data_IF_469288491395
#
_entry.id   IF_469288491395
#
_cell.length_a   1.000
_cell.length_b   1.000
_cell.length_c   1.000
_cell.angle_alpha   90.00
_cell.angle_beta   90.00
_cell.angle_gamma   90.00
#
_symmetry.space_group_name_H-M   'P 1'
#
loop_
_entity.id
_entity.type
_entity.pdbx_description
1 polymer ?
#
# COMPACT_ATOMS: atom_id res chain seq x y z
N UNK A 1 -18.57 -2.64 -37.76
CA UNK A 1 -18.15 -1.49 -38.10
C UNK A 1 -18.23 0.00 -37.70
N UNK A 2 -19.20 0.44 -37.78
CA UNK A 2 -19.57 1.82 -37.01
C UNK A 2 -19.09 1.81 -35.95
N UNK A 3 -19.65 1.08 -34.34
CA UNK A 3 -19.09 1.43 -33.06
C UNK A 3 -17.69 1.22 -32.89
N UNK A 4 -17.32 -0.30 -33.75
CA UNK A 4 -15.67 -0.50 -33.53
C UNK A 4 -14.70 0.54 -34.10
N UNK A 5 -15.05 1.77 -35.39
CA UNK A 5 -14.59 2.84 -35.72
C UNK A 5 -14.78 4.01 -34.96
N UNK A 6 -15.88 4.33 -34.12
CA UNK A 6 -15.74 5.02 -32.69
C UNK A 6 -15.10 4.73 -31.47
N UNK A 7 -14.79 3.55 -31.16
CA UNK A 7 -14.13 3.43 -29.96
C UNK A 7 -12.79 3.14 -30.35
N UNK A 8 -12.15 2.48 -31.44
CA UNK A 8 -10.73 3.10 -32.22
C UNK A 8 -10.47 4.29 -32.45
N UNK A 9 -11.32 5.18 -32.43
CA UNK A 9 -10.74 6.76 -32.61
C UNK A 9 -11.43 7.78 -31.15
N UNK A 10 -11.75 6.87 -30.28
CA UNK A 10 -12.23 7.48 -29.01
C UNK A 10 -11.00 8.32 -28.09
N UNK A 11 -11.45 9.35 -28.05
CA UNK A 11 -10.20 9.74 -26.37
C UNK A 11 -10.07 9.12 -25.43
N UNK A 12 -9.26 9.61 -24.50
CA UNK A 12 -8.94 8.40 -23.64
C UNK A 12 -9.54 8.62 -22.03
N UNK A 13 -10.21 10.24 -22.15
CA UNK A 13 -11.43 10.04 -21.38
C UNK A 13 -12.68 9.28 -21.47
N UNK A 14 -12.99 9.02 -22.96
CA UNK A 14 -13.94 8.01 -22.75
C UNK A 14 -13.67 6.75 -22.06
N UNK A 15 -12.57 5.95 -21.39
CA UNK A 15 -12.40 4.94 -20.85
C UNK A 15 -11.99 4.86 -19.62
N UNK A 16 -12.11 4.25 -18.70
CA UNK A 16 -11.96 3.51 -17.19
C UNK A 16 -11.35 2.34 -17.10
N UNK A 17 -10.68 1.88 -15.96
CA UNK A 17 -10.17 0.88 -15.34
C UNK A 17 -11.29 0.67 -14.39
N UNK A 18 -12.40 -0.70 -14.92
CA UNK A 18 -13.71 -0.66 -13.35
C UNK A 18 -12.88 -1.94 -13.05
N UNK A 19 -12.48 -1.48 -11.72
CA UNK A 19 -12.53 -2.41 -10.37
C UNK A 19 -12.84 -1.69 -8.70
N UNK A 20 -13.89 -2.81 -8.19
CA UNK A 20 -14.65 -2.34 -7.03
C UNK A 20 -14.55 -3.68 -6.29
N UNK A 21 -13.30 -4.32 -6.43
CA UNK A 21 -13.16 -5.94 -5.69
C UNK A 21 -13.83 -6.71 -6.99
N UNK A 22 -14.55 -6.96 -8.13
CA UNK A 22 -14.81 -8.02 -8.79
C UNK A 22 -14.03 -7.98 -9.72
N UNK A 23 -13.93 -9.74 -9.46
CA UNK A 23 -12.80 -10.29 -10.46
C UNK A 23 -13.84 -10.64 -11.78
N UNK A 24 -12.52 -10.49 -13.23
CA UNK A 24 -11.55 -10.03 -13.00
C UNK A 24 -12.00 -8.42 -13.86
N UNK A 25 -11.12 -7.41 -13.24
CA UNK A 25 -10.91 -6.12 -13.35
C UNK A 25 -11.08 -6.07 -14.95
N UNK A 26 -12.07 -5.15 -15.08
CA UNK A 26 -12.85 -4.57 -16.56
C UNK A 26 -12.03 -3.33 -17.63
N UNK A 27 -12.35 -3.25 -18.55
CA UNK A 27 -12.06 -2.08 -18.98
C UNK A 27 -13.57 -1.64 -19.67
N UNK A 28 -14.41 -0.30 -19.24
CA UNK A 28 -15.12 0.64 -19.66
C UNK A 28 -14.87 1.22 -21.05
N UNK A 29 -15.80 1.65 -22.08
CA UNK A 29 -15.53 2.62 -23.11
C UNK A 29 -17.02 2.97 -22.75
N UNK A 30 -17.12 4.47 -22.54
CA UNK A 30 -18.06 5.48 -22.38
C UNK A 30 -19.41 4.35 -21.26
N UNK A 31 -18.80 4.12 -20.62
CA UNK A 31 -19.39 3.46 -19.11
C UNK A 31 -19.66 1.56 -19.57
N UNK A 32 -19.58 1.01 -21.00
CA UNK A 32 -19.99 0.15 -21.70
C UNK A 32 -18.50 -0.81 -21.16
N UNK A 33 -18.76 -2.37 -20.95
CA UNK A 33 -17.52 -3.10 -20.99
C UNK A 33 -17.02 -3.44 -22.02
N UNK A 34 -15.38 -3.41 -22.39
CA UNK A 34 -15.16 -3.63 -23.53
C UNK A 34 -14.02 -4.29 -23.75
N UNK A 35 -13.29 -4.99 -22.53
CA UNK A 35 -12.33 -5.62 -22.17
C UNK A 35 -11.94 -6.11 -20.95
N UNK A 36 -11.01 -7.56 -20.63
CA UNK A 36 -11.07 -7.27 -19.13
C UNK A 36 -9.58 -7.87 -19.09
N UNK A 37 -8.84 -7.48 -18.14
CA UNK A 37 -7.38 -8.01 -17.61
C UNK A 37 -7.24 -9.21 -17.15
N UNK A 38 -6.09 -9.55 -17.96
CA UNK A 38 -5.88 -11.28 -17.56
C UNK A 38 -4.05 -11.29 -17.21
N UNK A 39 -3.86 -11.92 -16.69
CA UNK A 39 -2.28 -11.86 -16.57
C UNK A 39 -2.21 -12.26 -17.49
N UNK A 40 -0.90 -11.37 -17.58
CA UNK A 40 -0.14 -11.09 -18.68
C UNK A 40 1.54 -11.38 -18.54
N UNK A 41 2.62 -10.98 -19.01
CA UNK A 41 3.93 -11.32 -18.73
C UNK A 41 4.98 -10.94 -17.54
N UNK A 42 3.98 -9.59 -17.32
CA UNK A 42 4.46 -9.45 -15.70
C UNK A 42 3.39 -8.52 -15.37
N UNK A 43 3.39 -8.16 -13.61
CA UNK A 43 2.66 -7.26 -12.99
C UNK A 43 2.27 -5.93 -13.53
N UNK A 44 3.24 -5.40 -14.58
CA UNK A 44 2.77 -4.10 -15.05
C UNK A 44 2.41 -4.48 -16.49
N UNK A 45 2.28 -5.28 -17.26
CA UNK A 45 2.14 -5.83 -18.12
C UNK A 45 0.82 -6.98 -18.98
N UNK A 46 -0.70 -6.29 -18.08
CA UNK A 46 -1.70 -7.17 -18.08
C UNK A 46 -1.57 -7.63 -19.65
N UNK A 47 -2.42 -8.81 -19.82
CA UNK A 47 -3.34 -9.17 -21.13
C UNK A 47 -4.79 -8.59 -21.29
N UNK A 48 -4.89 -7.68 -22.46
CA UNK A 48 -6.35 -7.17 -21.90
C UNK A 48 -6.69 -8.07 -23.10
N UNK A 49 -7.70 -8.78 -22.70
CA UNK A 49 -8.89 -9.46 -23.65
C UNK A 49 -10.23 -9.03 -23.47
N UNK A 50 -10.08 -8.73 -24.68
CA UNK A 50 -11.74 -8.01 -25.57
C UNK A 50 -12.84 -8.97 -25.19
N UNK A 51 -13.88 -7.89 -25.15
CA UNK A 51 -15.38 -8.63 -24.36
C UNK A 51 -15.70 -9.31 -25.81
N UNK A 52 -16.39 -10.93 -25.22
CA UNK A 52 -16.83 -11.65 -26.22
C UNK A 52 -18.18 -10.68 -26.91
N UNK A 53 -18.61 -10.07 -26.65
CA UNK A 53 -19.68 -9.17 -27.33
C UNK A 53 -18.58 -7.97 -28.76
N UNK A 54 -17.54 -8.38 -28.78
CA UNK A 54 -16.86 -7.56 -29.87
C UNK A 54 -16.41 -8.91 -30.83
N UNK A 55 -16.40 -9.74 -30.43
CA UNK A 55 -15.70 -11.57 -30.96
C UNK A 55 -16.95 -11.24 -32.61
N UNK A 56 -17.82 -10.90 -32.75
CA UNK A 56 -18.61 -10.81 -34.17
C UNK A 56 -17.78 -9.26 -34.66
N UNK A 57 -17.07 -8.45 -34.56
CA UNK A 57 -16.43 -7.51 -35.05
C UNK A 57 -15.67 -8.59 -36.10
N UNK A 58 -15.10 -7.72 -37.43
CA UNK A 58 -13.91 -8.00 -38.42
C UNK A 58 -12.53 -7.92 -38.18
N UNK A 59 -11.86 -8.85 -38.15
CA UNK A 59 -10.52 -8.99 -37.92
C UNK A 59 -9.64 -7.66 -37.90
N UNK A 60 -10.27 -6.75 -38.80
CA UNK A 60 -9.42 -5.70 -38.91
C UNK A 60 -10.21 -4.78 -37.82
N UNK A 61 -11.48 -4.47 -37.86
CA UNK A 61 -11.75 -3.55 -36.42
C UNK A 61 -11.60 -4.14 -35.27
N UNK A 62 -11.66 -5.62 -35.15
CA UNK A 62 -10.63 -6.05 -33.41
C UNK A 62 -9.08 -5.69 -33.66
N UNK A 63 -8.52 -5.57 -34.30
CA UNK A 63 -7.19 -5.07 -34.37
C UNK A 63 -6.79 -3.52 -33.76
N UNK A 64 -8.02 -2.77 -34.50
CA UNK A 64 -7.86 -1.74 -34.11
C UNK A 64 -8.33 -1.46 -33.01
N UNK A 65 -9.24 -2.30 -32.20
CA UNK A 65 -10.22 -1.63 -31.44
C UNK A 65 -9.15 -2.23 -29.99
N UNK A 66 -7.90 -3.56 -30.16
CA UNK A 66 -6.79 -3.86 -29.71
C UNK A 66 -5.91 -2.64 -29.13
N UNK A 67 -5.26 -2.30 -30.54
CA UNK A 67 -4.58 -1.27 -30.53
C UNK A 67 -4.48 -0.09 -29.67
N UNK A 68 -6.19 0.35 -29.90
CA UNK A 68 -6.59 1.60 -28.98
C UNK A 68 -6.55 1.30 -27.48
N UNK A 69 -6.88 0.21 -26.99
CA UNK A 69 -7.02 -0.18 -25.68
C UNK A 69 -5.76 -0.36 -24.94
N UNK A 70 -4.52 -0.79 -25.78
CA UNK A 70 -3.40 -1.29 -25.47
C UNK A 70 -2.92 0.64 -25.30
N UNK A 71 -3.27 1.14 -26.12
CA UNK A 71 -2.53 2.79 -26.13
C UNK A 71 -3.09 2.93 -24.69
N UNK A 72 -4.48 3.19 -25.04
CA UNK A 72 -4.98 3.98 -23.62
C UNK A 72 -4.10 3.50 -22.23
N UNK A 73 -4.33 1.93 -22.26
CA UNK A 73 -3.78 1.37 -20.61
C UNK A 73 -2.68 1.73 -20.60
N UNK A 74 -1.36 1.92 -21.48
CA UNK A 74 -0.13 1.99 -21.19
C UNK A 74 -0.02 3.58 -20.74
N UNK A 75 -0.89 4.47 -21.08
CA UNK A 75 -1.06 5.85 -20.92
C UNK A 75 -2.12 6.30 -19.95
N UNK A 76 -2.54 5.16 -19.24
CA UNK A 76 -3.51 5.34 -17.80
C UNK A 76 -2.05 4.55 -16.91
N UNK A 77 -1.96 3.54 -16.93
CA UNK A 77 -0.55 2.55 -16.37
C UNK A 77 0.68 4.23 -15.85
N UNK A 78 0.99 4.53 -17.02
CA UNK A 78 1.96 6.16 -16.69
C UNK A 78 1.73 6.71 -16.21
N UNK A 79 0.08 7.38 -16.32
CA UNK A 79 -0.48 8.61 -15.04
C UNK A 79 -0.63 8.29 -13.52
N UNK A 80 -1.24 6.76 -13.61
CA UNK A 80 -1.17 6.36 -12.01
C UNK A 80 0.21 5.63 -11.42
N UNK A 81 0.78 4.94 -12.06
CA UNK A 81 2.13 4.23 -11.34
C UNK A 81 2.91 4.56 -12.10
N UNK A 82 2.86 5.46 -12.81
CA UNK A 82 4.54 6.50 -13.77
C UNK A 82 5.51 6.41 -12.56
N UNK A 83 5.16 6.38 -11.33
CA UNK A 83 6.97 6.17 -10.55
C UNK A 83 7.32 4.65 -10.20
N UNK A 84 6.82 3.94 -11.19
CA UNK A 84 7.31 2.00 -11.32
C UNK A 84 7.91 2.60 -12.70
N UNK A 85 7.27 3.39 -13.49
CA UNK A 85 7.93 3.04 -14.60
C UNK A 85 9.34 3.60 -14.84
N UNK A 86 9.20 4.76 -14.43
CA UNK A 86 10.18 5.82 -13.67
C UNK A 86 11.34 4.60 -13.14
N UNK A 87 11.28 3.86 -12.22
CA UNK A 87 12.38 2.79 -11.38
C UNK A 87 12.83 2.16 -12.40
N UNK A 88 12.17 1.86 -13.75
CA UNK A 88 12.54 0.70 -14.77
C UNK A 88 14.01 1.90 -15.63
N UNK A 89 13.60 3.28 -15.34
CA UNK A 89 14.46 3.80 -16.30
C UNK A 89 16.27 4.32 -15.38
N UNK A 90 15.75 4.12 -14.00
CA UNK A 90 16.41 4.81 -12.29
C UNK A 90 17.51 3.49 -12.53
N UNK A 91 17.31 1.84 -12.89
CA UNK A 91 17.73 0.90 -12.43
C UNK A 91 18.92 0.68 -14.01
N UNK A 92 18.73 1.31 -14.86
CA UNK A 92 20.52 1.82 -15.54
C UNK A 92 21.30 2.27 -15.37
N UNK A 93 21.19 3.36 -13.97
CA UNK A 93 22.20 3.92 -13.03
C UNK A 93 22.61 3.82 -11.85
N UNK A 94 22.55 2.56 -11.32
CA UNK A 94 22.37 2.46 -10.13
C UNK A 94 23.34 1.25 -9.86
N UNK A 95 23.44 0.82 -8.78
CA UNK A 95 24.36 -0.11 -8.54
C UNK A 95 23.97 -1.80 -8.50
N UNK A 96 24.23 -2.80 -8.55
CA UNK A 96 24.14 -4.13 -9.18
C UNK A 96 22.75 -4.45 -7.48
N UNK A 97 23.26 -4.19 -6.70
CA UNK A 97 22.39 -4.01 -5.79
C UNK A 97 21.17 -3.36 -5.23
N UNK A 98 20.50 -2.01 -5.80
CA UNK A 98 19.69 -1.10 -6.25
C UNK A 98 18.99 -1.59 -6.95
N UNK A 99 19.44 -2.25 -8.34
CA UNK A 99 18.71 -2.65 -9.42
C UNK A 99 18.15 -4.10 -8.75
N UNK A 100 18.50 -4.61 -7.77
CA UNK A 100 17.55 -5.98 -7.67
C UNK A 100 16.70 -5.55 -6.65
N UNK A 101 16.90 -4.49 -6.25
CA UNK A 101 16.02 -3.85 -5.10
C UNK A 101 14.68 -3.10 -5.77
N UNK A 102 15.06 -2.59 -6.95
CA UNK A 102 13.93 -1.89 -7.71
C UNK A 102 13.00 -2.85 -8.33
N UNK A 103 13.62 -4.00 -8.88
CA UNK A 103 12.95 -4.79 -9.23
C UNK A 103 11.54 -5.22 -8.50
N UNK A 104 12.39 -5.94 -6.95
CA UNK A 104 11.46 -6.35 -6.40
C UNK A 104 10.45 -5.21 -5.85
N UNK A 105 11.02 -3.92 -5.72
CA UNK A 105 9.58 -2.79 -5.69
C UNK A 105 8.84 -2.84 -6.28
N UNK A 106 9.48 -2.99 -8.02
CA UNK A 106 8.17 -3.69 -8.86
C UNK A 106 7.65 -4.48 -9.24
N UNK A 107 8.06 -5.70 -8.73
CA UNK A 107 7.16 -6.79 -8.39
C UNK A 107 5.96 -6.61 -7.61
N UNK A 108 6.30 -6.27 -6.58
CA UNK A 108 5.65 -6.03 -5.72
C UNK A 108 4.41 -4.76 -5.61
N UNK A 109 4.45 -3.65 -6.88
CA UNK A 109 3.66 -3.03 -7.05
C UNK A 109 3.98 -1.75 -6.53
N UNK A 110 5.24 -1.59 -5.93
CA UNK A 110 5.66 0.01 -5.14
C UNK A 110 5.67 -0.01 -3.48
N UNK A 111 5.09 -1.48 -3.35
CA UNK A 111 5.34 -1.37 -1.25
C UNK A 111 5.73 -3.10 -1.05
N UNK A 112 7.24 -2.81 -0.47
CA UNK A 112 7.46 -4.34 0.35
C UNK A 112 7.80 -4.22 1.31
N UNK A 113 7.77 -5.24 2.27
CA UNK A 113 8.04 -5.09 3.69
C UNK A 113 9.52 -5.29 3.80
N UNK A 114 10.27 -3.97 4.58
CA UNK A 114 11.32 -4.10 4.74
C UNK A 114 12.60 -5.24 4.51
N UNK A 115 11.62 -5.85 6.15
CA UNK A 115 12.78 -7.14 6.66
C UNK A 115 12.90 -8.14 5.67
N UNK A 116 12.27 -8.28 4.50
CA UNK A 116 12.39 -8.89 3.14
C UNK A 116 13.74 -8.45 2.32
N UNK A 117 13.98 -7.58 2.38
CA UNK A 117 14.74 -6.16 1.84
C UNK A 117 16.34 -6.10 2.36
N UNK A 118 16.37 -6.42 3.77
CA UNK A 118 17.29 -6.30 4.82
C UNK A 118 19.41 -5.67 4.31
N UNK A 119 19.16 -6.82 3.68
CA UNK A 119 20.46 -7.18 3.03
C UNK A 119 21.09 -6.20 2.19
N UNK A 120 19.89 -6.01 1.17
CA UNK A 120 20.12 -5.11 -0.19
C UNK A 120 19.94 -3.88 0.36
N UNK A 121 19.15 -3.63 1.15
CA UNK A 121 19.02 -2.13 1.77
C UNK A 121 20.38 -1.52 2.61
N UNK A 122 21.24 -2.55 3.62
CA UNK A 122 22.29 -2.12 4.27
C UNK A 122 23.54 -2.21 3.14
N UNK A 123 23.39 -2.73 2.27
CA UNK A 123 24.51 -2.79 1.06
C UNK A 123 24.46 -1.67 0.10
N UNK A 124 22.96 -0.62 0.03
CA UNK A 124 22.73 0.08 -1.11
C UNK A 124 24.01 1.59 -0.30
N UNK A 125 25.00 2.08 -1.43
CA UNK A 125 25.56 3.14 -1.25
C UNK A 125 25.09 4.52 -1.26
N UNK A 126 25.38 5.83 -1.10
CA UNK A 126 25.00 6.65 -0.82
C UNK A 126 24.38 7.64 -2.38
N UNK A 127 24.74 6.62 -3.16
CA UNK A 127 24.20 7.38 -4.95
C UNK A 127 23.11 6.91 -4.78
N UNK A 128 23.01 5.18 -4.71
CA UNK A 128 21.61 4.79 -4.87
C UNK A 128 20.57 4.99 -3.88
N UNK A 129 20.92 5.47 -2.91
CA UNK A 129 19.62 6.20 -1.41
C UNK A 129 19.18 7.51 -2.11
N UNK A 130 20.29 8.41 -2.92
CA UNK A 130 19.36 9.16 -3.25
C UNK A 130 18.92 9.18 -4.89
N UNK A 131 19.53 8.18 -5.62
CA UNK A 131 18.46 8.28 -6.78
C UNK A 131 17.32 7.71 -6.52
N UNK A 132 16.75 6.57 -5.63
CA UNK A 132 15.84 5.74 -4.97
C UNK A 132 15.27 6.89 -4.30
N UNK A 133 15.50 7.46 -4.01
CA UNK A 133 14.92 9.06 -3.59
C UNK A 133 14.15 9.80 -4.11
N UNK A 134 14.46 10.29 -5.55
CA UNK A 134 14.68 10.73 -6.76
C UNK A 134 13.63 10.62 -7.01
N UNK A 135 13.26 8.84 -7.15
CA UNK A 135 12.28 8.18 -8.11
C UNK A 135 11.07 8.31 -6.67
N UNK A 136 11.04 8.64 -5.51
CA UNK A 136 9.72 8.56 -4.93
C UNK A 136 10.09 7.76 -4.26
N UNK A 137 10.70 6.74 -3.72
CA UNK A 137 11.01 5.58 -2.91
C UNK A 137 11.47 6.22 -1.67
N UNK A 138 10.60 5.67 -0.72
CA UNK A 138 11.26 5.94 0.63
C UNK A 138 11.88 4.63 1.53
N UNK A 139 12.75 4.71 1.98
CA UNK A 139 13.40 3.18 2.95
C UNK A 139 13.20 3.59 4.35
N UNK A 140 11.66 3.59 4.33
CA UNK A 140 11.08 3.59 5.42
C UNK A 140 11.02 2.94 7.04
N UNK A 141 10.74 2.43 7.78
CA UNK A 141 10.97 2.02 9.14
C UNK A 141 10.89 0.49 8.85
N UNK A 142 9.60 0.38 8.48
CA UNK A 142 9.01 -1.27 7.88
C UNK A 142 8.79 -1.43 6.91
N UNK A 143 8.70 -0.51 5.73
CA UNK A 143 8.39 -1.15 4.65
C UNK A 143 9.59 0.10 4.09
N UNK A 144 9.70 -0.50 2.31
CA UNK A 144 10.08 0.36 1.61
C UNK A 144 9.50 0.34 0.54
N UNK A 145 8.77 1.70 0.24
CA UNK A 145 7.15 2.35 -0.79
C UNK A 145 7.71 3.68 -1.00
N UNK A 146 6.67 3.58 -2.23
CA UNK A 146 7.06 4.81 -3.22
C UNK A 146 5.38 6.02 -2.84
N UNK A 147 5.65 6.61 -2.13
CA UNK A 147 4.69 7.48 -1.27
C UNK A 147 3.78 8.41 -2.34
N UNK A 148 3.60 8.14 -3.52
CA UNK A 148 2.84 9.26 -4.19
C UNK A 148 1.83 7.70 -4.55
N UNK A 149 2.05 6.65 -4.94
CA UNK A 149 1.08 5.26 -4.97
C UNK A 149 0.14 4.69 -3.84
N UNK A 150 0.37 5.50 -2.90
CA UNK A 150 -0.67 5.18 -1.18
C UNK A 150 -2.32 6.57 -1.89
N UNK A 151 -2.02 7.42 -2.79
CA UNK A 151 -3.27 8.05 -3.26
C UNK A 151 -4.39 6.68 -3.98
N UNK A 152 -5.76 7.16 -3.78
CA UNK A 152 -6.61 6.15 -3.85
C UNK A 152 -6.80 5.33 -5.19
N UNK A 153 -6.70 6.29 -6.25
CA UNK A 153 -6.73 5.67 -7.66
C UNK A 153 -5.67 4.89 -7.78
N UNK A 154 -4.00 5.42 -7.60
CA UNK A 154 -2.81 4.50 -7.54
C UNK A 154 -3.12 2.99 -6.89
N UNK A 155 -3.50 3.13 -5.74
CA UNK A 155 -4.25 1.95 -5.17
C UNK A 155 -4.95 0.99 -6.11
N UNK A 156 -6.15 1.90 -6.19
CA UNK A 156 -7.10 0.97 -6.93
C UNK A 156 -6.55 0.51 -8.57
N UNK A 157 -5.40 1.21 -8.68
CA UNK A 157 -4.97 -0.04 -9.70
C UNK A 157 -3.64 -1.03 -9.38
N UNK A 158 -3.26 -1.09 -8.10
CA UNK A 158 -2.31 -1.56 -7.84
C UNK A 158 -2.81 -2.67 -7.25
N UNK A 159 -3.88 -3.00 -6.97
CA UNK A 159 -4.59 -3.80 -6.05
C UNK A 159 -5.67 -4.78 -7.75
N UNK A 160 -5.90 -3.71 -8.70
CA UNK A 160 -6.01 -4.37 -9.86
C UNK A 160 -5.30 -5.11 -9.91
N UNK A 161 -4.10 -5.12 -10.74
CA UNK A 161 -2.83 -5.96 -10.79
C UNK A 161 -2.49 -6.90 -10.37
N UNK A 162 -2.30 -6.29 -9.30
CA UNK A 162 -1.68 -7.44 -8.06
C UNK A 162 -3.07 -8.71 -7.94
N UNK A 163 -4.08 -8.18 -8.19
CA UNK A 163 -5.11 -9.14 -8.27
C UNK A 163 -5.09 -10.43 -8.97
N UNK A 164 -4.53 -9.75 -10.40
CA UNK A 164 -4.72 -10.32 -12.24
C UNK A 164 -3.58 -11.30 -11.74
N UNK A 165 -2.12 -10.60 -11.24
CA UNK A 165 -0.79 -11.32 -10.96
C UNK A 165 -0.77 -12.29 -10.83
N UNK A 166 -1.58 -11.83 -9.17
CA UNK A 166 -1.51 -13.37 -7.96
C UNK A 166 -2.75 -14.37 -8.53
N UNK A 167 -3.70 -14.20 -9.42
CA UNK A 167 -4.41 -15.29 -9.68
C UNK A 167 -6.08 -15.36 -8.72
N UNK A 168 -5.99 -14.19 -8.03
CA UNK A 168 -7.07 -13.70 -7.23
C UNK A 168 -8.17 -14.09 -7.73
N UNK A 169 -9.38 -14.81 -7.11
CA UNK A 169 -10.78 -15.57 -7.32
C UNK A 169 -11.20 -14.51 -6.81
N UNK A 170 -11.11 -14.52 -5.72
CA UNK A 170 -11.93 -13.35 -4.66
C UNK A 170 -11.21 -12.40 -3.40
N UNK A 171 -11.44 -11.39 -3.41
CA UNK A 171 -10.74 -10.08 -2.91
C UNK A 171 -11.21 -9.92 -1.71
N UNK A 172 -10.42 -9.88 -0.30
CA UNK A 172 -10.89 -9.19 0.49
C UNK A 172 -11.35 -7.68 0.38
N UNK A 173 -12.77 -7.41 1.36
CA UNK A 173 -13.05 -5.91 0.80
C UNK A 173 -12.38 -4.30 0.80
N UNK A 174 -11.85 -3.71 -0.33
CA UNK A 174 -11.43 -2.83 -0.91
C UNK A 174 -11.51 -1.80 0.23
N UNK A 175 -9.75 -1.16 1.03
CA UNK A 175 -9.80 -0.03 1.81
C UNK A 175 -10.47 1.11 0.56
N UNK A 176 -11.66 1.81 1.94
CA UNK A 176 -12.59 3.02 1.13
C UNK A 176 -11.43 4.11 0.84
N UNK A 177 -11.86 5.06 -0.20
CA UNK A 177 -10.66 6.15 -0.10
C UNK A 177 -10.36 6.73 0.81
N UNK A 178 -9.09 7.26 1.16
CA UNK A 178 -9.04 8.14 2.03
C UNK A 178 -8.73 7.48 3.73
N UNK A 179 -8.90 6.21 3.76
CA UNK A 179 -9.22 5.41 5.23
C UNK A 179 -7.33 5.40 5.40
N UNK A 180 -6.84 5.46 6.73
CA UNK A 180 -5.94 5.10 7.62
C UNK A 180 -5.97 4.11 7.99
N UNK A 181 -7.26 3.20 8.40
CA UNK A 181 -7.20 2.11 9.01
C UNK A 181 -8.17 0.90 9.12
N UNK A 182 -7.48 -0.19 8.87
CA UNK A 182 -8.69 -0.85 8.41
C UNK A 182 -8.98 -1.83 9.17
N UNK A 183 -9.72 -2.76 9.33
CA UNK A 183 -10.48 -3.64 10.36
C UNK A 183 -9.85 -5.39 9.22
N UNK A 184 -8.78 -6.12 9.89
CA UNK A 184 -8.37 -7.63 9.40
C UNK A 184 -8.95 -8.71 9.95
N UNK A 185 -10.36 -9.31 9.23
CA UNK A 185 -10.68 -10.71 9.49
C UNK A 185 -10.29 -11.85 9.17
N UNK A 186 -9.93 -12.43 10.09
CA UNK A 186 -8.84 -13.85 9.35
C UNK A 186 -7.48 -13.35 8.46
N UNK A 187 -7.82 -14.30 7.62
CA UNK A 187 -6.09 -14.48 6.84
C UNK A 187 -6.61 -14.15 5.58
N UNK A 188 -6.06 -13.05 5.26
CA UNK A 188 -6.49 -12.34 3.77
C UNK A 188 -4.85 -12.86 3.29
N UNK A 189 -5.65 -13.02 1.63
CA UNK A 189 -4.32 -13.15 0.57
C UNK A 189 -2.48 -12.57 1.18
N UNK A 190 -1.47 -13.14 1.21
CA UNK A 190 0.02 -12.84 1.44
C UNK A 190 0.06 -11.67 0.01
N UNK A 191 0.13 -10.65 0.40
CA UNK A 191 0.44 -9.47 -0.40
C UNK A 191 -0.75 -8.51 -0.66
N UNK A 192 -1.93 -8.78 -0.10
CA UNK A 192 -2.88 -8.03 -0.56
C UNK A 192 -2.97 -6.27 0.14
N UNK A 193 -2.15 -6.71 1.47
CA UNK A 193 -2.03 -5.47 2.33
C UNK A 193 -1.39 -4.65 1.73
N UNK A 194 0.12 -5.11 1.29
CA UNK A 194 1.26 -4.79 0.98
C UNK A 194 0.84 -3.73 -0.66
N UNK A 195 0.14 -4.45 -0.83
CA UNK A 195 -0.87 -3.56 -2.62
C UNK A 195 -1.51 -3.14 -2.16
N UNK A 196 -2.63 -2.80 -1.22
CA UNK A 196 -3.87 -1.86 -0.62
C UNK A 196 -2.71 -0.77 0.19
N UNK A 197 -1.31 -0.73 0.11
CA UNK A 197 -0.65 0.35 1.51
C UNK A 197 -0.19 0.29 2.64
N UNK A 198 -1.19 -0.85 2.94
CA UNK A 198 -1.10 -0.88 4.86
C UNK A 198 -0.15 -2.31 4.99
N UNK A 199 0.01 -2.02 6.68
CA UNK A 199 0.96 -2.77 7.54
C UNK A 199 -0.26 -3.63 8.84
N UNK A 200 -0.40 -4.54 8.68
CA UNK A 200 -0.92 -5.81 9.67
C UNK A 200 -0.44 -5.46 11.15
N UNK A 201 -1.35 -5.13 11.86
CA UNK A 201 -1.08 -4.78 13.42
C UNK A 201 -2.04 -5.54 14.50
N UNK A 202 -2.05 -6.60 14.44
CA UNK A 202 -2.78 -8.01 15.11
C UNK A 202 -3.96 -7.81 13.97
N UNK A 203 -5.23 -7.95 14.49
CA UNK A 203 -6.65 -7.32 13.65
C UNK A 203 -6.93 -6.25 13.55
N UNK A 204 -6.05 -5.38 13.39
CA UNK A 204 -6.07 -4.44 12.32
C UNK A 204 -4.88 -3.99 11.41
N UNK A 205 -5.08 -3.23 10.62
CA UNK A 205 -3.99 -2.33 9.73
C UNK A 205 -3.91 -1.09 9.67
N UNK A 206 -3.00 -0.41 9.12
CA UNK A 206 -2.62 0.95 8.96
C UNK A 206 -1.75 1.18 7.92
N UNK A 207 -2.22 2.47 7.10
CA UNK A 207 -1.36 3.07 6.10
C UNK A 207 -0.05 2.79 6.74
N UNK A 208 0.69 2.50 5.43
CA UNK A 208 2.28 2.86 5.49
C UNK A 208 2.68 3.81 6.06
N UNK A 209 2.42 4.71 5.05
CA UNK A 209 2.49 6.68 5.45
C UNK A 209 2.44 6.72 6.85
N UNK A 210 1.36 6.20 7.70
CA UNK A 210 0.39 7.23 8.79
C UNK A 210 1.78 6.20 9.40
N UNK A 211 2.21 5.35 9.57
CA UNK A 211 3.17 4.60 10.03
C UNK A 211 4.67 4.90 9.79
N UNK A 212 5.29 5.55 8.93
CA UNK A 212 6.25 6.40 8.92
C UNK A 212 6.13 7.72 9.37
N UNK A 213 5.09 8.23 9.34
CA UNK A 213 5.05 9.79 9.83
C UNK A 213 5.40 9.11 11.36
N UNK A 214 4.55 8.57 11.88
CA UNK A 214 4.48 7.86 13.24
C UNK A 214 6.30 7.88 14.18
N UNK A 215 6.58 7.28 13.27
CA UNK A 215 8.19 6.47 13.15
C UNK A 215 9.15 8.02 13.36
N UNK A 216 8.89 8.51 12.48
CA UNK A 216 9.72 10.01 12.56
C UNK A 216 9.43 10.66 14.16
N UNK A 217 7.90 11.21 14.16
CA UNK A 217 7.37 12.00 15.54
C UNK A 217 8.17 11.23 16.75
N UNK A 218 7.73 9.95 16.63
CA UNK A 218 8.69 9.40 17.65
C UNK A 218 10.49 9.50 17.89
N UNK A 219 10.76 9.56 17.15
CA UNK A 219 12.26 9.68 16.47
C UNK A 219 12.80 10.90 16.77
N UNK A 220 12.18 12.09 16.62
CA UNK A 220 12.62 13.32 17.13
C UNK A 220 11.53 13.71 18.23
N UNK A 221 11.21 12.83 19.20
CA UNK A 221 11.14 12.94 20.61
C UNK A 221 11.77 12.46 21.69
N UNK A 222 12.45 11.47 21.18
CA UNK A 222 12.69 10.35 21.88
C UNK A 222 14.26 10.78 22.36
N UNK A 223 15.13 11.17 23.62
CA UNK A 223 16.27 11.24 23.82
C UNK A 223 16.75 9.70 24.26
N UNK A 224 17.53 9.15 22.83
CA UNK A 224 18.02 7.70 23.06
C UNK A 224 17.06 7.06 23.01
N UNK A 225 17.45 5.82 24.93
CA UNK A 225 15.93 4.62 24.90
C UNK A 225 14.85 5.41 26.21
N UNK A 226 15.54 6.57 26.74
CA UNK A 226 14.39 7.12 27.75
C UNK A 226 12.86 7.07 26.95
N UNK A 227 12.17 6.45 28.28
CA UNK A 227 10.90 7.08 28.02
C UNK A 227 10.29 8.12 27.81
N UNK A 228 8.78 7.95 27.26
CA UNK A 228 8.77 9.27 26.61
C UNK A 228 7.09 8.96 26.66
N UNK A 229 6.31 10.01 27.17
CA UNK A 229 4.93 10.12 27.02
C UNK A 229 4.33 10.12 25.62
N UNK A 230 3.64 9.44 25.24
CA UNK A 230 3.03 9.40 24.02
C UNK A 230 1.83 10.52 23.77
N UNK A 231 1.93 11.22 22.26
CA UNK A 231 0.85 12.25 21.81
C UNK A 231 -0.58 11.58 22.04
N UNK A 232 -1.08 12.71 22.91
CA UNK A 232 -2.76 12.40 22.27
C UNK A 232 -3.52 12.11 21.15
N UNK A 233 -2.95 12.90 20.36
CA UNK A 233 -2.78 12.98 19.05
C UNK A 233 -2.56 11.51 17.93
N UNK A 234 -1.78 10.83 18.08
CA UNK A 234 -1.31 9.79 17.27
C UNK A 234 -1.96 8.72 17.01
N UNK A 235 -2.56 8.50 18.08
CA UNK A 235 -4.15 7.39 18.01
C UNK A 235 -5.25 7.47 16.51
N UNK A 236 -5.17 9.23 16.73
CA UNK A 236 -6.26 10.00 16.04
C UNK A 236 -6.27 10.14 14.71
N UNK A 237 -5.17 10.41 14.54
CA UNK A 237 -3.82 10.76 13.45
C UNK A 237 -3.73 9.34 12.93
N UNK A 238 -3.54 8.49 13.44
CA UNK A 238 -3.44 6.87 12.61
C UNK A 238 -4.40 6.59 11.77
N UNK A 239 -6.19 6.89 12.55
CA UNK A 239 -7.37 6.09 12.43
C UNK A 239 -7.01 5.19 13.70
N UNK A 240 -6.76 4.91 14.79
CA UNK A 240 -6.34 4.07 15.20
C UNK A 240 -7.01 4.17 17.02
N UNK A 241 -7.62 2.77 17.67
CA UNK A 241 -7.77 2.90 18.94
C UNK A 241 -6.93 2.77 19.93
N UNK A 242 -7.01 3.43 20.99
CA UNK A 242 -6.04 3.26 22.10
C UNK A 242 -5.02 1.53 21.81
N UNK A 243 -5.93 0.85 22.18
CA UNK A 243 -5.17 -0.63 22.19
C UNK A 243 -4.49 -0.85 20.57
N UNK A 244 -5.08 -0.04 19.30
CA UNK A 244 -4.86 -0.14 18.01
C UNK A 244 -3.09 0.58 18.36
N UNK A 245 -2.97 1.55 18.87
CA UNK A 245 -1.92 2.72 19.12
C UNK A 245 -0.95 1.66 19.89
N UNK A 246 -1.31 1.06 21.03
CA UNK A 246 -0.50 -0.30 21.52
C UNK A 246 -0.20 -1.08 21.02
N UNK A 247 -0.83 -1.14 20.56
CA UNK A 247 0.00 -2.32 19.25
C UNK A 247 0.53 -2.11 18.13
N UNK A 248 0.16 -0.76 17.43
CA UNK A 248 1.36 -0.41 16.55
C UNK A 248 2.59 -0.16 17.01
N UNK A 249 3.19 0.22 18.61
CA UNK A 249 4.35 0.77 19.46
C UNK A 249 4.64 -0.39 19.80
N UNK A 250 4.28 -1.27 19.85
CA UNK A 250 5.00 -2.75 20.04
C UNK A 250 5.73 -3.18 19.03
N UNK A 251 4.57 -3.00 17.99
CA UNK A 251 5.24 -3.57 16.37
C UNK A 251 6.87 -2.99 16.25
N UNK A 252 6.48 -1.59 16.74
CA UNK A 252 7.84 -1.01 16.46
C UNK A 252 8.84 -1.09 17.29
N UNK A 253 8.68 -1.69 18.32
CA UNK A 253 9.66 -2.15 18.96
C UNK A 253 9.56 -1.42 20.45
N UNK A 254 8.67 -0.78 20.80
CA UNK A 254 8.45 -0.07 21.85
C UNK A 254 7.38 -1.09 22.75
N UNK A 255 7.56 -0.21 24.28
CA UNK A 255 6.85 -1.25 25.10
C UNK A 255 5.84 0.08 25.98
N UNK A 256 5.62 -0.40 27.03
CA UNK A 256 4.10 0.50 27.86
C UNK A 256 5.64 0.37 29.13
N UNK A 257 5.31 1.27 30.11
CA UNK A 257 6.24 1.70 30.96
C UNK A 257 5.81 2.62 32.31
N UNK A 258 5.43 2.73 33.08
CA UNK A 258 5.19 3.53 34.17
C UNK A 258 6.11 3.68 35.15
N UNK A 259 6.06 5.57 34.58
CA UNK A 259 7.26 6.13 35.35
C UNK A 259 6.05 7.45 35.94
N UNK A 260 6.66 7.43 37.73
CA UNK A 260 5.87 8.02 38.63
C UNK A 260 4.22 7.98 38.11
N UNK A 261 4.03 6.64 38.38
CA UNK A 261 2.28 6.34 37.99
C UNK A 261 1.64 6.75 36.58
N UNK A 262 2.58 7.65 35.65
CA UNK A 262 2.04 7.91 34.37
C UNK A 262 2.97 7.21 33.01
N UNK A 263 1.73 6.90 32.28
CA UNK A 263 2.24 5.51 31.17
C UNK A 263 3.09 6.62 30.08
N UNK A 264 4.30 5.77 29.98
CA UNK A 264 5.38 6.18 28.80
C UNK A 264 5.68 5.00 28.16
N UNK A 265 6.18 5.13 26.69
CA UNK A 265 6.89 4.20 25.79
C UNK A 265 8.30 4.45 25.86
N UNK A 266 8.83 3.15 26.43
CA UNK A 266 10.15 3.21 25.98
C UNK A 266 10.78 1.99 25.02
N UNK A 267 11.60 2.29 24.30
CA UNK A 267 12.63 1.52 23.31
C UNK A 267 12.72 0.51 24.11
N UNK A 268 12.54 -0.94 23.54
CA UNK A 268 12.72 -1.78 23.90
C UNK A 268 14.03 -3.15 23.26
N UNK A 269 13.75 -2.28 21.99
CA UNK A 269 14.76 -3.27 21.24
C UNK A 269 14.03 -4.55 20.50
N UNK A 270 14.31 -4.97 19.31
CA UNK A 270 13.70 -6.26 18.56
C UNK A 270 12.45 -5.83 17.91
N UNK A 271 12.80 -5.83 16.65
CA UNK A 271 11.64 -6.64 15.60
C UNK A 271 11.77 -8.26 16.13
N UNK A 272 10.12 -8.24 16.58
CA UNK A 272 10.01 -9.74 16.78
C UNK A 272 9.56 -10.32 15.39
N UNK A 273 9.81 -11.46 15.15
CA UNK A 273 9.22 -12.05 13.77
C UNK A 273 7.49 -12.08 14.26
N UNK A 274 6.57 -12.19 13.24
CA UNK A 274 5.17 -11.97 13.06
C UNK A 274 4.52 -12.83 14.35
N UNK A 275 4.33 -12.33 15.42
CA UNK A 275 3.72 -13.05 16.67
C UNK A 275 2.18 -13.26 16.03
N UNK A 276 1.87 -14.89 15.50
CA UNK A 276 0.60 -15.29 15.70
C UNK A 276 -0.46 -14.82 17.03
N UNK A 277 -1.78 -14.59 16.58
CA UNK A 277 -1.81 -13.64 17.39
C UNK A 277 -2.20 -14.52 18.99
N UNK A 278 -1.17 -13.58 19.81
CA UNK A 278 -1.47 -14.15 21.38
C UNK A 278 -1.76 -12.61 22.06
N UNK A 279 -2.58 -13.04 22.76
CA UNK A 279 -3.50 -11.92 23.82
C UNK A 279 -2.54 -11.09 24.40
N UNK A 280 -3.64 -9.79 24.04
CA UNK A 280 -2.92 -8.33 24.57
C UNK A 280 -2.88 -8.38 26.08
N UNK A 281 -1.29 -8.30 26.86
CA UNK A 281 -1.09 -8.47 28.09
C UNK A 281 -2.26 -7.71 28.95
N UNK A 282 -2.96 -7.95 29.57
CA UNK A 282 -4.13 -7.21 30.63
C UNK A 282 -3.58 -5.75 31.54
N UNK A 283 -1.93 -5.99 31.83
CA UNK A 283 -1.03 -4.89 32.60
C UNK A 283 -0.97 -3.65 31.08
N UNK A 284 -1.19 -3.76 30.21
CA UNK A 284 -0.89 -2.71 29.14
C UNK A 284 -2.24 -1.81 29.39
N UNK A 285 -3.66 -2.51 28.77
CA UNK A 285 -5.41 -2.25 28.53
C UNK A 285 -5.58 -1.45 29.57
N UNK A 286 -5.34 -1.85 30.91
CA UNK A 286 -5.69 -1.26 32.51
C UNK A 286 -4.92 -0.11 32.68
N UNK A 287 -3.38 -0.01 31.97
CA UNK A 287 -2.64 1.06 32.42
C UNK A 287 -2.55 2.73 31.82
N UNK A 288 -3.95 2.07 30.75
CA UNK A 288 -4.59 2.98 29.89
C UNK A 288 -5.56 3.86 30.20
N UNK A 289 -6.68 2.74 30.99
CA UNK A 289 -7.52 2.70 31.20
C UNK A 289 -7.49 3.70 32.06
N UNK A 290 -6.45 3.76 33.09
CA UNK A 290 -6.49 5.15 34.56
C UNK A 290 -6.08 5.97 34.87
N UNK A 291 -5.12 5.96 33.66
CA UNK A 291 -4.12 7.37 33.11
C UNK A 291 -5.20 8.54 33.36
N UNK A 292 -4.44 9.76 34.02
CA UNK A 292 -5.22 11.13 33.61
C UNK A 292 -5.78 11.58 32.76
N UNK A 293 -4.98 10.80 31.04
CA UNK A 293 -5.63 11.08 30.46
C UNK A 293 -7.35 10.67 29.68
N UNK A 294 -7.85 9.39 30.79
CA UNK A 294 -9.30 9.12 30.28
C UNK A 294 -10.09 9.89 30.70
N UNK A 295 -9.25 10.78 31.83
CA UNK A 295 -10.66 12.03 32.55
C UNK A 295 -11.11 12.84 32.11
N UNK A 296 -9.45 13.41 31.16
CA UNK A 296 -10.31 14.23 29.85
C UNK A 296 -11.54 13.86 28.76
N UNK A 297 -11.39 12.92 28.91
CA UNK A 297 -12.03 12.25 27.32
C UNK A 297 -13.62 11.94 27.94
N UNK A 298 -14.03 11.94 29.12
CA UNK A 298 -15.19 12.23 29.63
C UNK A 298 -15.82 13.99 29.42
N UNK A 299 -15.22 14.85 29.46
CA UNK A 299 -15.58 16.24 29.59
C UNK A 299 -15.72 16.87 28.30
N UNK A 300 -15.91 15.62 26.84
CA UNK A 300 -16.52 16.57 25.58
C UNK A 300 -17.54 15.84 25.65
N UNK A 301 -18.77 16.53 26.36
CA UNK A 301 -20.24 16.02 26.67
C UNK A 301 -21.32 17.45 27.32
N UNK A 302 -20.72 18.24 27.19
CA UNK A 302 -21.78 19.62 27.13
C UNK A 302 -21.64 20.45 26.36
#
# INVERSE_FOLDING_TARGET
ARRAAALAAADDAAFALDFAGRMPPRLLWNGARVASLRKGRDALSPRIELDRALASLAPDDRRRVQVRLDAWFEAALARELGPLVKLATVRANVSPVARGLIVRIVETLGALVRSDAEEQLQALVRGDRQALSAAGVRLGVEHVFVASLLRPEATRWRLALWAVWNDIKLLPPLPAPGRVSITVDGEWPKGFLEAAGFWRIGSEAVRIDMVERLARAIHGRRDGRAPFTADPNWAASAGLTRDGLARLMRALGYRLQLVDGAPHFAWRGGRRAPVQASQVSESDARALSDSPFAVLAGMKGR
#
